data_IF_946494002906
#
_entry.id   IF_946494002906
#
_cell.length_a   1.000
_cell.length_b   1.000
_cell.length_c   1.000
_cell.angle_alpha   90.00
_cell.angle_beta   90.00
_cell.angle_gamma   90.00
#
_symmetry.space_group_name_H-M   'P 1'
#
loop_
_entity.id
_entity.type
_entity.pdbx_description
1 polymer ?
#
# COMPACT_ATOMS: atom_id res chain seq x y z
N UNK A 1 12.54 -3.18 -59.95
CA UNK A 1 12.71 -4.14 -59.04
C UNK A 1 12.51 -3.19 -57.34
N UNK A 2 10.99 -2.78 -56.98
CA UNK A 2 10.58 -2.54 -55.79
C UNK A 2 9.58 -2.61 -55.21
N UNK A 3 9.00 -3.43 -55.68
CA UNK A 3 7.60 -4.13 -54.74
C UNK A 3 8.01 -5.28 -54.13
N UNK A 4 9.29 -5.85 -54.15
CA UNK A 4 9.65 -7.11 -53.13
C UNK A 4 9.96 -6.56 -51.57
N UNK A 5 10.19 -5.40 -51.77
CA UNK A 5 11.18 -4.49 -50.20
C UNK A 5 10.03 -3.84 -49.34
N UNK A 6 9.06 -3.13 -50.45
CA UNK A 6 7.40 -2.93 -49.42
C UNK A 6 7.21 -3.68 -49.16
N UNK A 7 6.74 -5.05 -49.56
CA UNK A 7 6.26 -6.19 -48.93
C UNK A 7 6.76 -7.01 -47.52
N UNK A 8 8.25 -6.45 -47.54
CA UNK A 8 8.92 -7.12 -46.47
C UNK A 8 9.06 -5.92 -45.38
N UNK A 9 9.51 -4.49 -45.39
CA UNK A 9 8.87 -3.74 -44.40
C UNK A 9 7.15 -4.02 -43.62
N UNK A 10 6.52 -3.95 -44.36
CA UNK A 10 4.96 -4.10 -44.14
C UNK A 10 4.98 -5.20 -43.65
N UNK A 11 5.61 -6.04 -43.46
CA UNK A 11 5.58 -7.36 -43.01
C UNK A 11 6.19 -7.60 -41.56
N UNK A 12 7.34 -6.67 -41.23
CA UNK A 12 8.17 -6.48 -40.02
C UNK A 12 7.10 -5.58 -39.05
N UNK A 13 6.89 -4.80 -39.59
CA UNK A 13 5.42 -3.72 -39.05
C UNK A 13 4.55 -4.37 -38.12
N UNK A 14 3.91 -5.43 -38.74
CA UNK A 14 2.69 -6.11 -38.01
C UNK A 14 3.14 -7.19 -36.95
N UNK A 15 4.18 -7.50 -37.01
CA UNK A 15 4.79 -8.33 -36.07
C UNK A 15 5.31 -7.55 -34.95
N UNK A 16 5.19 -5.97 -34.97
CA UNK A 16 5.82 -5.84 -33.61
C UNK A 16 4.28 -5.41 -32.19
N UNK A 17 3.42 -5.80 -32.93
CA UNK A 17 2.08 -5.24 -31.95
C UNK A 17 1.79 -6.42 -30.85
N UNK A 18 2.08 -7.52 -30.79
CA UNK A 18 2.34 -9.01 -30.23
C UNK A 18 2.76 -8.91 -28.59
N UNK A 19 3.94 -7.79 -28.62
CA UNK A 19 4.44 -7.78 -27.46
C UNK A 19 3.86 -7.05 -26.26
N UNK A 20 3.10 -7.03 -25.49
CA UNK A 20 2.78 -6.52 -24.47
C UNK A 20 1.98 -6.65 -23.41
N UNK A 21 1.61 -7.62 -22.97
CA UNK A 21 0.97 -8.10 -21.54
C UNK A 21 1.62 -7.88 -20.72
N UNK A 22 1.71 -6.48 -20.15
CA UNK A 22 2.10 -6.48 -18.71
C UNK A 22 1.62 -6.61 -17.39
N UNK A 23 1.94 -8.01 -16.98
CA UNK A 23 1.22 -9.27 -16.09
C UNK A 23 1.61 -8.06 -14.74
N UNK A 24 0.74 -7.40 -14.60
CA UNK A 24 0.99 -6.46 -13.10
C UNK A 24 0.70 -7.76 -11.97
N UNK A 25 1.45 -8.59 -11.34
CA UNK A 25 1.71 -9.23 -10.11
C UNK A 25 3.02 -9.10 -9.09
N UNK A 26 2.36 -8.92 -8.12
CA UNK A 26 3.11 -9.24 -6.80
C UNK A 26 4.55 -8.15 -6.32
N UNK A 27 5.46 -7.69 -7.15
CA UNK A 27 4.91 -6.66 -8.03
C UNK A 27 5.76 -6.25 -9.07
N UNK A 28 5.45 -5.87 -9.86
CA UNK A 28 4.00 -5.58 -10.87
C UNK A 28 4.35 -7.16 -11.94
N UNK A 29 5.07 -7.86 -11.60
CA UNK A 29 6.54 -8.51 -12.71
C UNK A 29 7.25 -7.71 -12.90
N UNK A 30 7.06 -6.29 -12.68
CA UNK A 30 7.69 -4.92 -12.88
C UNK A 30 8.03 -4.27 -12.22
N UNK A 31 7.80 -4.87 -10.55
CA UNK A 31 9.15 -3.54 -9.26
C UNK A 31 8.43 -2.94 -8.50
N UNK A 32 7.41 -2.29 -8.78
CA UNK A 32 6.98 -1.60 -8.27
C UNK A 32 6.19 -1.84 -6.47
N UNK A 33 6.05 -1.41 -5.27
CA UNK A 33 5.40 -1.69 -4.21
C UNK A 33 3.76 -2.01 -4.12
N UNK A 34 3.64 -2.90 -3.73
CA UNK A 34 2.69 -3.35 -3.43
C UNK A 34 1.71 -2.45 -2.37
N UNK A 35 2.09 -2.36 -1.31
CA UNK A 35 1.62 -0.98 -0.50
C UNK A 35 2.95 -0.80 0.56
N UNK A 36 3.05 0.38 0.40
CA UNK A 36 3.63 1.39 1.31
C UNK A 36 3.16 2.18 2.36
N UNK A 37 4.35 1.72 3.03
CA UNK A 37 3.48 3.12 4.71
C UNK A 37 3.77 4.55 4.92
N UNK A 38 2.35 4.96 4.52
CA UNK A 38 1.99 6.31 4.02
C UNK A 38 2.32 6.86 5.38
N UNK A 39 2.48 6.60 6.81
CA UNK A 39 2.80 7.02 7.77
C UNK A 39 2.86 6.26 9.10
N UNK A 40 3.79 6.65 9.83
CA UNK A 40 3.79 5.80 11.40
C UNK A 40 3.44 7.12 12.52
N UNK A 41 2.69 6.63 13.49
CA UNK A 41 2.23 7.59 14.77
C UNK A 41 2.40 6.73 15.86
N UNK A 42 3.91 7.69 16.47
CA UNK A 42 4.42 7.40 17.91
C UNK A 42 3.19 7.73 18.92
N UNK A 43 2.30 8.22 18.77
CA UNK A 43 1.28 9.27 19.23
C UNK A 43 -0.18 8.52 19.18
N UNK A 44 -0.60 6.98 20.01
CA UNK A 44 -1.96 6.49 20.01
C UNK A 44 -3.21 6.89 18.85
N UNK A 45 -2.63 6.61 17.90
CA UNK A 45 -3.30 6.57 16.18
C UNK A 45 -4.68 5.83 16.77
N UNK A 46 -4.76 4.85 16.72
CA UNK A 46 -5.85 3.53 17.03
C UNK A 46 -5.75 3.13 18.42
N UNK A 47 -6.54 3.46 19.63
CA UNK A 47 -6.55 3.11 21.00
C UNK A 47 -7.08 2.03 21.38
N UNK A 48 -7.70 0.74 20.24
CA UNK A 48 -8.18 -0.40 20.07
C UNK A 48 -6.50 -0.90 19.77
N UNK A 49 -6.40 -1.92 20.33
CA UNK A 49 -5.95 -3.33 18.76
C UNK A 49 -6.47 -3.64 17.72
N UNK A 50 -5.97 -3.70 16.53
CA UNK A 50 -6.66 -4.05 15.51
C UNK A 50 -6.38 -3.22 14.16
N UNK A 51 -6.76 -3.80 13.21
CA UNK A 51 -6.69 -3.44 11.74
C UNK A 51 -7.90 -2.85 11.00
N UNK A 52 -8.19 -1.48 10.75
CA UNK A 52 -9.02 -0.72 9.77
C UNK A 52 -8.60 -0.74 8.53
N UNK A 53 -9.63 -1.31 7.57
CA UNK A 53 -9.38 -1.05 6.12
C UNK A 53 -10.29 0.06 5.63
N UNK A 54 -10.01 0.78 4.95
CA UNK A 54 -10.17 2.26 4.24
C UNK A 54 -10.22 2.37 2.98
N UNK A 55 -11.74 1.87 1.96
CA UNK A 55 -11.15 2.21 1.04
C UNK A 55 -12.38 3.12 0.24
N UNK A 56 -12.41 4.36 0.79
CA UNK A 56 -13.29 5.32 0.79
C UNK A 56 -13.49 6.82 1.45
N UNK A 57 -13.12 8.21 1.15
CA UNK A 57 -12.97 8.70 2.13
C UNK A 57 -14.43 9.16 3.25
N UNK A 58 -15.36 8.68 2.55
CA UNK A 58 -16.75 8.54 3.79
C UNK A 58 -16.21 7.69 4.71
N UNK A 59 -15.58 6.54 4.38
CA UNK A 59 -14.65 5.79 6.14
C UNK A 59 -13.61 6.22 6.85
N UNK A 60 -12.94 7.31 5.94
CA UNK A 60 -11.59 8.15 6.55
C UNK A 60 -12.73 8.87 7.15
N UNK A 61 -13.95 9.58 7.06
CA UNK A 61 -14.53 10.62 7.99
C UNK A 61 -15.23 9.87 8.76
N UNK A 62 -16.07 8.42 9.09
CA UNK A 62 -15.81 7.88 9.98
C UNK A 62 -15.04 7.85 10.79
N UNK A 63 -13.77 7.02 10.62
CA UNK A 63 -12.49 7.13 11.42
C UNK A 63 -12.26 8.51 11.93
N UNK A 64 -12.72 9.50 11.60
CA UNK A 64 -12.20 11.16 12.34
C UNK A 64 -13.30 11.54 12.76
N UNK A 65 -14.45 10.58 13.27
CA UNK A 65 -15.59 10.94 14.18
C UNK A 65 -15.73 9.99 15.51
N UNK A 66 -14.60 8.77 15.11
CA UNK A 66 -14.04 8.06 16.32
C UNK A 66 -13.28 8.74 17.42
N UNK A 67 -13.55 8.14 18.71
CA UNK A 67 -12.52 8.75 20.24
C UNK A 67 -11.30 8.24 20.07
N UNK A 68 -10.62 7.79 18.37
CA UNK A 68 -9.20 7.23 17.72
C UNK A 68 -8.46 8.11 18.16
N UNK A 69 -7.87 8.15 18.15
CA UNK A 69 -7.10 9.69 19.27
C UNK A 69 -6.09 9.99 18.20
N UNK A 70 -6.25 11.38 17.82
CA UNK A 70 -5.53 12.44 16.68
C UNK A 70 -4.19 11.74 15.87
N UNK A 71 -5.44 10.99 14.59
CA UNK A 71 -4.85 10.46 13.92
C UNK A 71 -4.50 11.87 12.62
N UNK A 72 -3.63 11.16 11.65
CA UNK A 72 -2.76 12.57 11.11
C UNK A 72 -3.58 12.55 9.75
N UNK A 73 -5.06 12.59 10.00
CA UNK A 73 -6.24 12.32 8.69
C UNK A 73 -6.09 13.24 7.71
N UNK A 74 -5.00 14.43 7.79
CA UNK A 74 -4.65 15.68 6.98
C UNK A 74 -3.67 14.88 5.99
N UNK A 75 -2.81 13.98 6.23
CA UNK A 75 -2.19 13.29 4.94
C UNK A 75 -3.06 12.13 4.44
N UNK A 76 -3.48 11.46 4.78
CA UNK A 76 -4.75 10.25 4.51
C UNK A 76 -5.48 10.71 3.78
N UNK A 77 -6.06 12.23 3.25
CA UNK A 77 -7.34 12.83 2.73
C UNK A 77 -6.20 13.24 1.44
N UNK A 78 -5.12 13.07 1.21
CA UNK A 78 -4.37 13.13 0.05
C UNK A 78 -3.88 11.61 -0.90
N UNK A 79 -4.73 10.85 -0.28
CA UNK A 79 -4.93 9.34 -1.16
C UNK A 79 -6.32 9.52 -1.99
N UNK A 80 -6.04 8.81 -3.61
CA UNK A 80 -7.04 8.74 -4.16
C UNK A 80 -7.34 7.29 -4.22
N UNK A 81 -8.92 7.29 -3.54
CA UNK A 81 -9.42 5.89 -3.25
C UNK A 81 -10.14 5.27 -4.32
N UNK A 82 -9.89 5.17 -5.95
CA UNK A 82 -10.02 4.77 -6.59
C UNK A 82 -8.62 4.02 -7.00
N UNK A 83 -7.26 4.32 -6.58
CA UNK A 83 -6.51 3.51 -7.08
C UNK A 83 -6.13 2.83 -5.81
N UNK A 84 -5.67 3.39 -4.64
CA UNK A 84 -4.52 3.40 -3.84
C UNK A 84 -6.02 2.95 -2.08
N UNK A 85 -6.22 1.67 -2.02
CA UNK A 85 -6.72 2.01 -0.23
C UNK A 85 -5.83 2.24 1.05
N UNK A 86 -6.25 2.07 1.76
CA UNK A 86 -5.61 2.32 3.03
C UNK A 86 -5.75 1.03 4.15
N UNK A 87 -5.15 0.55 4.56
CA UNK A 87 -4.78 -0.16 6.09
C UNK A 87 -4.14 0.58 7.45
N UNK A 88 -5.28 0.85 8.31
CA UNK A 88 -4.65 1.09 9.33
C UNK A 88 -4.50 0.11 10.14
N UNK A 89 -3.18 0.19 10.79
CA UNK A 89 -2.97 -1.06 12.10
C UNK A 89 -2.27 -0.13 13.29
N UNK A 90 -3.39 -1.08 14.32
CA UNK A 90 -3.16 -0.36 15.91
C UNK A 90 -2.51 -1.85 16.62
N UNK A 91 -1.65 -0.69 17.39
CA UNK A 91 -1.71 -2.02 18.84
C UNK A 91 -2.14 -1.72 19.82
N UNK A 92 -3.16 -0.99 19.66
CA UNK A 92 -3.74 -0.55 21.11
C UNK A 92 -3.09 0.68 21.47
N UNK A 93 -3.78 1.50 22.82
CA UNK A 93 -3.14 2.53 23.72
C UNK A 93 -1.96 1.85 24.34
N UNK A 94 -0.26 2.25 24.55
CA UNK A 94 0.43 1.62 25.27
C UNK A 94 0.51 2.69 26.42
N UNK A 95 1.29 1.99 27.76
CA UNK A 95 1.49 2.84 28.87
C UNK A 95 2.29 3.40 28.72
N UNK A 96 3.79 3.62 28.05
CA UNK A 96 5.30 4.22 27.52
C UNK A 96 5.36 4.51 26.02
N UNK A 97 5.93 5.47 26.00
CA UNK A 97 6.36 5.71 24.54
C UNK A 97 7.36 4.39 24.15
N UNK A 98 7.69 4.70 22.58
CA UNK A 98 8.80 4.41 21.96
C UNK A 98 8.17 2.71 21.36
N UNK A 99 7.11 2.48 21.48
CA UNK A 99 6.19 1.44 20.30
C UNK A 99 6.04 1.81 19.31
N UNK A 100 6.24 1.10 18.12
CA UNK A 100 6.18 1.64 16.62
C UNK A 100 5.32 0.32 15.40
N UNK A 101 5.48 0.58 14.62
CA UNK A 101 4.65 -0.30 13.77
C UNK A 101 5.45 -0.29 12.11
N UNK A 102 6.61 -1.41 11.94
CA UNK A 102 7.03 -0.86 10.50
C UNK A 102 6.68 -1.72 9.58
N UNK A 103 6.28 -1.51 8.29
CA UNK A 103 5.87 -2.08 7.42
C UNK A 103 7.44 -3.11 6.47
N UNK A 104 6.84 -4.19 6.62
CA UNK A 104 8.83 -4.84 6.48
C UNK A 104 8.64 -5.99 5.32
N UNK A 105 7.45 -6.27 4.97
CA UNK A 105 7.22 -6.80 3.19
C UNK A 105 5.72 -6.61 3.23
N UNK A 106 5.36 -6.48 1.46
CA UNK A 106 4.20 -6.75 1.09
C UNK A 106 3.84 -7.37 -0.22
N UNK A 107 3.03 -8.68 -0.10
CA UNK A 107 3.24 -9.71 -1.27
C UNK A 107 1.75 -10.20 -1.45
N UNK A 108 1.59 -10.65 -2.84
CA UNK A 108 0.12 -11.21 -3.08
C UNK A 108 0.57 -13.12 -2.77
N UNK A 109 -0.01 -13.60 -2.03
CA UNK A 109 0.08 -15.30 -2.36
C UNK A 109 -1.32 -15.56 -2.08
N UNK A 110 -1.68 -16.39 -3.25
CA UNK A 110 -2.99 -16.91 -3.60
C UNK A 110 -4.46 -15.86 -3.39
N UNK A 111 -3.92 -14.90 -4.07
CA UNK A 111 -4.52 -13.66 -4.29
C UNK A 111 -5.07 -13.24 -2.84
N UNK A 112 -4.33 -13.11 -1.99
CA UNK A 112 -4.63 -12.64 -0.75
C UNK A 112 -3.39 -11.61 -0.48
N UNK A 113 -3.28 -10.24 -0.45
CA UNK A 113 -2.67 -9.45 0.06
C UNK A 113 -1.90 -9.69 1.50
N UNK A 114 -0.38 -10.29 2.00
CA UNK A 114 0.15 -10.63 2.97
C UNK A 114 0.55 -9.12 2.99
N UNK A 115 0.52 -8.93 4.65
CA UNK A 115 1.30 -7.31 4.96
C UNK A 115 2.16 -7.84 6.14
N UNK A 116 3.67 -7.76 6.26
CA UNK A 116 4.55 -8.53 7.54
C UNK A 116 4.96 -7.13 8.22
N UNK A 117 4.46 -7.02 9.55
CA UNK A 117 4.79 -6.15 10.08
C UNK A 117 5.68 -6.28 11.17
N UNK A 118 6.50 -5.31 11.64
CA UNK A 118 7.75 -5.45 12.64
C UNK A 118 7.00 -4.54 13.75
N UNK A 119 6.85 -4.91 15.44
CA UNK A 119 6.76 -4.37 16.41
C UNK A 119 8.13 -3.94 16.59
N UNK A 120 8.28 -2.61 16.58
CA UNK A 120 9.06 -1.76 17.76
C UNK A 120 8.64 -1.76 19.03
N UNK A 121 9.20 -1.75 20.23
CA UNK A 121 9.23 -1.96 21.78
C UNK A 121 10.26 -0.74 22.32
N UNK A 122 9.93 -0.24 23.62
CA UNK A 122 11.03 0.36 24.01
C UNK A 122 11.91 -0.38 24.85
N UNK A 123 13.20 0.09 25.33
CA UNK A 123 13.45 -0.76 26.08
C UNK A 123 13.12 -1.40 27.59
N UNK A 124 13.08 -2.41 28.51
CA UNK A 124 12.22 -2.77 29.36
C UNK A 124 12.68 -1.79 30.50
N UNK A 125 13.31 -0.71 30.79
CA UNK A 125 13.84 0.39 31.62
C UNK A 125 13.32 1.92 31.39
N UNK A 126 12.56 1.83 30.11
CA UNK A 126 11.74 2.94 30.05
C UNK A 126 10.31 3.18 30.01
N UNK A 127 10.25 3.31 31.54
CA UNK A 127 8.66 4.09 32.09
C UNK A 127 9.07 5.30 32.52
#
# INVERSE_FOLDING_TARGET
MTCRFTLLTLCVLVLSLIAGCAINRSATADGAPLARQVTESDHCGLTAPGLVYVSSAGDLDKLAQLPSGNLALSMLRAIDFKEEHLVLVGLGQKTTGGYGLTLTSSEIVDDVLELALKVRRPAADAW
#
